data_IF_818779417943
#
_entry.id   IF_818779417943
#
_cell.length_a   1.000
_cell.length_b   1.000
_cell.length_c   1.000
_cell.angle_alpha   90.00
_cell.angle_beta   90.00
_cell.angle_gamma   90.00
#
_symmetry.space_group_name_H-M   'P 1'
#
loop_
_entity.id
_entity.type
_entity.pdbx_description
1 polymer ?
#
# COMPACT_ATOMS: atom_id res chain seq x y z
N UNK A 1 4.20 -23.59 31.70
CA UNK A 1 3.12 -24.94 32.41
C UNK A 1 1.85 -24.45 31.53
N UNK A 2 1.52 -24.33 30.24
CA UNK A 2 0.26 -24.01 29.19
C UNK A 2 0.46 -25.53 28.58
N UNK A 3 -1.12 -25.97 28.18
CA UNK A 3 -0.97 -27.86 28.32
C UNK A 3 -1.36 -27.54 26.42
N UNK A 4 -0.19 -29.13 26.25
CA UNK A 4 -0.05 -29.36 24.97
C UNK A 4 -1.39 -29.97 24.14
N UNK A 5 -1.92 -29.80 23.79
CA UNK A 5 -3.39 -30.06 22.95
C UNK A 5 -4.01 -29.85 21.84
N UNK A 6 -2.56 -28.87 20.32
CA UNK A 6 -3.29 -28.87 19.50
C UNK A 6 -3.44 -29.94 18.26
N UNK A 7 -4.65 -30.20 18.01
CA UNK A 7 -5.36 -31.28 16.67
C UNK A 7 -4.66 -31.08 15.79
N UNK A 8 -3.80 -31.83 14.79
CA UNK A 8 -3.55 -31.88 13.72
C UNK A 8 -3.95 -30.88 12.91
N UNK A 9 -5.75 -31.13 12.62
CA UNK A 9 -6.52 -30.14 11.96
C UNK A 9 -6.67 -28.43 11.68
N UNK A 10 -6.04 -27.92 13.23
CA UNK A 10 -5.94 -26.77 13.14
C UNK A 10 -4.46 -26.12 12.50
N UNK A 11 -3.42 -27.26 12.57
CA UNK A 11 -2.41 -26.77 11.81
C UNK A 11 -1.98 -26.05 9.74
N UNK A 12 -3.25 -26.95 10.12
CA UNK A 12 -3.18 -26.66 8.07
C UNK A 12 -4.14 -25.28 7.54
N UNK A 13 -5.08 -24.60 8.72
CA UNK A 13 -6.07 -23.44 8.30
C UNK A 13 -4.96 -22.18 8.48
N UNK A 14 -4.27 -21.81 9.37
CA UNK A 14 -3.45 -21.43 9.21
C UNK A 14 -2.53 -20.68 8.45
N UNK A 15 -2.34 -21.29 7.45
CA UNK A 15 -1.32 -21.36 6.50
C UNK A 15 -2.00 -20.71 5.22
N UNK A 16 -3.37 -20.84 4.92
CA UNK A 16 -3.28 -19.94 3.61
C UNK A 16 -4.01 -18.25 3.57
N UNK A 17 -2.77 -17.67 3.65
CA UNK A 17 -2.84 -16.21 3.34
C UNK A 17 -4.65 -16.05 2.43
N UNK A 18 -5.83 -15.22 3.12
CA UNK A 18 -6.80 -14.96 2.35
C UNK A 18 -6.68 -14.19 1.79
N UNK A 19 -6.36 -13.86 0.57
CA UNK A 19 -6.10 -13.12 -0.91
C UNK A 19 -7.26 -13.12 -1.09
N UNK A 20 -7.92 -11.77 -0.53
CA UNK A 20 -9.14 -10.72 -1.30
C UNK A 20 -8.78 -9.73 -2.84
N UNK A 21 -9.81 -10.33 -3.58
CA UNK A 21 -9.81 -9.67 -5.02
C UNK A 21 -10.89 -8.80 -5.20
N UNK A 22 -10.57 -7.41 -5.49
CA UNK A 22 -12.07 -7.10 -5.69
C UNK A 22 -11.74 -6.00 -7.46
N UNK A 23 -12.49 -6.32 -8.22
CA UNK A 23 -12.93 -5.72 -9.40
C UNK A 23 -13.95 -4.52 -9.24
N UNK A 24 -13.08 -3.41 -9.61
CA UNK A 24 -13.92 -2.05 -9.54
C UNK A 24 -13.87 -1.67 -11.31
N UNK A 25 -15.40 -1.54 -12.11
CA UNK A 25 -15.58 -0.89 -13.47
C UNK A 25 -14.95 0.72 -13.43
N UNK A 26 -14.12 1.06 -14.14
CA UNK A 26 -13.69 1.94 -14.46
C UNK A 26 -13.94 2.90 -15.49
N UNK A 27 -14.88 3.12 -16.53
CA UNK A 27 -15.17 3.37 -18.02
C UNK A 27 -15.41 2.19 -18.73
N UNK A 28 -14.73 2.00 -19.48
CA UNK A 28 -14.33 0.50 -20.77
C UNK A 28 -13.20 -0.05 -19.93
N UNK A 29 -12.48 0.04 -18.35
CA UNK A 29 -11.32 -0.37 -18.04
C UNK A 29 -11.82 -1.05 -16.71
N UNK A 30 -11.56 -2.06 -15.84
CA UNK A 30 -11.48 -2.85 -14.83
C UNK A 30 -10.24 -2.28 -14.14
N UNK A 31 -10.37 -1.78 -12.86
CA UNK A 31 -9.03 -1.69 -11.77
C UNK A 31 -9.44 -2.83 -11.00
N UNK A 32 -8.40 -3.42 -10.65
CA UNK A 32 -8.39 -4.84 -9.94
C UNK A 32 -7.30 -4.43 -8.52
N UNK A 33 -7.86 -4.37 -7.14
CA UNK A 33 -7.43 -4.13 -6.02
C UNK A 33 -7.40 -5.69 -5.14
N UNK A 34 -6.16 -5.85 -4.85
CA UNK A 34 -5.52 -6.76 -4.17
C UNK A 34 -4.82 -6.53 -2.81
N UNK A 35 -5.35 -7.85 -2.05
CA UNK A 35 -5.28 -7.33 -0.79
C UNK A 35 -4.43 -9.08 0.00
N UNK A 36 -3.83 -8.90 0.89
CA UNK A 36 -3.29 -10.41 1.68
C UNK A 36 -2.36 -10.75 1.07
N UNK A 37 -1.95 -10.62 0.01
CA UNK A 37 -0.52 -11.13 -0.82
C UNK A 37 0.72 -10.80 -0.17
N UNK A 38 0.71 -9.71 -0.27
CA UNK A 38 2.36 -9.23 0.11
C UNK A 38 1.87 -7.96 1.20
N UNK A 39 3.13 -7.66 1.70
CA UNK A 39 3.07 -6.39 2.59
C UNK A 39 2.67 -6.85 4.29
N UNK A 40 1.84 -8.44 4.09
CA UNK A 40 1.33 -8.78 5.17
C UNK A 40 1.23 -8.02 6.69
N UNK A 41 2.89 -7.09 7.03
CA UNK A 41 3.52 -7.27 8.38
C UNK A 41 2.86 -5.78 8.48
N UNK A 42 2.94 -5.23 7.51
CA UNK A 42 2.36 -3.40 7.21
C UNK A 42 0.98 -3.62 8.11
N UNK A 43 0.31 -2.24 8.53
CA UNK A 43 -0.42 -2.10 9.36
C UNK A 43 -2.08 -2.38 7.43
N UNK A 44 -1.59 -1.83 6.49
CA UNK A 44 -2.47 -2.32 5.49
C UNK A 44 -1.28 -2.55 4.52
N UNK A 45 -1.83 -3.39 3.80
CA UNK A 45 -1.07 -3.13 2.45
C UNK A 45 -1.67 -3.73 0.78
N UNK A 46 -1.68 -3.07 -0.05
CA UNK A 46 -2.85 -3.26 -1.49
C UNK A 46 -1.75 -3.02 -2.26
N UNK A 47 -2.14 -4.42 -3.68
CA UNK A 47 -1.62 -3.71 -4.96
C UNK A 47 -2.99 -3.38 -5.62
N UNK A 48 -2.67 -2.60 -6.43
CA UNK A 48 -3.47 -2.10 -7.58
C UNK A 48 -3.21 -1.91 -8.41
N UNK A 49 -3.75 -2.82 -9.81
CA UNK A 49 -3.37 -3.48 -11.01
C UNK A 49 -4.71 -2.31 -11.95
N UNK A 50 -3.80 -1.30 -12.67
CA UNK A 50 -4.87 -0.83 -13.99
C UNK A 50 -4.22 -0.79 -15.55
N UNK A 51 -4.94 -2.16 -16.15
CA UNK A 51 -3.88 -2.38 -17.20
C UNK A 51 -2.48 -3.46 -17.13
N UNK A 52 -1.53 -2.55 -17.50
CA UNK A 52 -0.29 -2.64 -17.26
C UNK A 52 0.33 -2.04 -16.06
N UNK A 53 -0.36 -1.00 -15.94
CA UNK A 53 0.02 -0.40 -14.47
C UNK A 53 -0.26 -0.77 -13.01
N UNK A 54 0.75 -1.24 -12.13
CA UNK A 54 0.79 -1.71 -10.77
C UNK A 54 1.25 -1.07 -10.20
N UNK A 55 0.35 -0.47 -8.99
CA UNK A 55 0.87 -0.17 -7.58
C UNK A 55 1.12 -0.45 -6.57
N UNK A 56 2.31 -0.92 -5.59
CA UNK A 56 2.16 -1.08 -4.37
C UNK A 56 1.98 -0.21 -3.37
N UNK A 57 1.06 -0.16 -2.22
CA UNK A 57 1.15 0.80 -1.46
C UNK A 57 0.82 0.37 -0.12
N UNK A 58 1.30 -0.06 0.84
CA UNK A 58 1.95 -0.28 2.46
C UNK A 58 1.65 0.88 3.11
N UNK A 59 0.35 1.42 4.33
CA UNK A 59 0.71 1.60 5.67
C UNK A 59 1.21 1.40 6.67
N UNK A 60 1.72 2.37 7.25
CA UNK A 60 1.99 1.24 8.79
C UNK A 60 1.62 2.66 9.88
N UNK A 61 0.91 1.82 10.80
CA UNK A 61 0.46 2.84 11.79
C UNK A 61 1.25 2.58 13.13
N UNK A 62 1.79 3.71 14.39
CA UNK A 62 2.04 3.06 15.27
C UNK A 62 1.60 2.90 16.18
N UNK A 63 0.93 1.47 16.96
CA UNK A 63 -0.28 1.37 18.06
C UNK A 63 -0.11 2.18 19.34
N UNK A 64 1.11 2.38 19.60
CA UNK A 64 1.75 4.48 20.38
C UNK A 64 1.87 5.37 20.33
N UNK A 65 0.95 6.18 20.48
CA UNK A 65 0.57 7.62 19.75
C UNK A 65 2.17 8.48 20.69
N UNK A 66 3.23 8.68 19.63
CA UNK A 66 4.26 9.95 20.24
C UNK A 66 3.56 11.09 21.22
N UNK A 67 4.39 11.38 21.95
CA UNK A 67 4.27 12.45 22.85
C UNK A 67 3.61 13.72 22.53
N UNK A 68 2.35 14.31 23.11
CA UNK A 68 1.64 15.21 22.39
C UNK A 68 2.27 16.25 21.40
N UNK A 69 1.92 16.55 20.03
CA UNK A 69 2.62 17.16 19.69
C UNK A 69 2.00 18.15 18.82
N UNK A 70 1.99 19.50 18.36
CA UNK A 70 0.97 20.00 17.31
C UNK A 70 1.13 19.76 16.25
N UNK A 71 1.81 18.59 15.56
CA UNK A 71 2.01 18.08 14.50
C UNK A 71 1.78 16.80 14.23
N UNK A 72 1.56 16.15 13.08
CA UNK A 72 1.32 14.64 12.76
C UNK A 72 2.42 14.57 12.13
N UNK A 73 3.08 13.55 12.41
CA UNK A 73 4.42 13.03 11.99
C UNK A 73 4.01 12.09 10.40
N UNK A 74 3.65 12.76 9.54
CA UNK A 74 3.05 11.76 8.39
C UNK A 74 4.15 12.00 7.36
N UNK A 75 4.52 10.35 7.24
CA UNK A 75 5.62 10.82 5.99
C UNK A 75 4.85 9.83 4.55
N UNK A 76 5.13 10.41 3.63
CA UNK A 76 4.79 10.14 2.03
C UNK A 76 5.85 9.66 1.29
N UNK A 77 5.73 8.46 1.46
CA UNK A 77 6.99 7.89 -0.10
C UNK A 77 6.37 7.51 -1.13
N UNK A 78 6.73 7.86 -2.16
CA UNK A 78 6.54 7.65 -3.70
C UNK A 78 7.94 7.13 -4.44
N UNK A 79 7.79 5.86 -5.54
CA UNK A 79 9.03 5.78 -5.71
C UNK A 79 8.63 4.88 -7.09
N UNK A 80 9.15 5.22 -8.18
CA UNK A 80 9.11 4.34 -9.60
C UNK A 80 10.14 3.48 -9.87
N UNK A 81 9.90 2.52 -9.61
CA UNK A 81 11.10 1.51 -10.16
C UNK A 81 11.32 1.50 -11.35
N UNK A 82 12.60 1.49 -11.93
CA UNK A 82 13.11 1.29 -13.25
C UNK A 82 12.53 0.07 -13.87
N UNK A 83 12.66 -0.87 -13.59
CA UNK A 83 11.95 -2.17 -13.49
C UNK A 83 11.28 -2.67 -14.06
N UNK A 84 9.98 -1.48 -13.73
CA UNK A 84 8.70 -1.23 -14.08
C UNK A 84 8.52 -1.41 -15.40
N UNK A 85 9.04 -0.40 -16.21
CA UNK A 85 9.67 -0.14 -17.86
C UNK A 85 10.17 -1.48 -18.31
N UNK A 86 10.80 -2.13 -17.61
CA UNK A 86 11.91 -3.24 -18.01
C UNK A 86 13.43 -2.48 -18.62
N UNK A 87 13.43 -1.50 -17.57
CA UNK A 87 14.92 -0.44 -18.03
C UNK A 87 15.54 -0.47 -16.87
N UNK A 88 17.09 -1.19 -16.56
CA UNK A 88 17.92 -0.99 -15.58
C UNK A 88 18.50 0.70 -15.76
N UNK A 89 18.78 1.15 -14.59
CA UNK A 89 19.34 2.47 -14.55
C UNK A 89 21.22 2.69 -15.10
N UNK A 90 20.65 3.73 -16.05
CA UNK A 90 21.61 3.87 -17.15
C UNK A 90 23.06 4.72 -16.78
N UNK A 91 23.50 4.27 -15.59
CA UNK A 91 24.60 5.08 -14.99
C UNK A 91 25.58 4.61 -14.19
N UNK A 92 26.31 5.09 -13.23
CA UNK A 92 27.43 4.49 -12.30
C UNK A 92 26.97 3.88 -11.20
N UNK A 93 25.68 4.78 -10.76
CA UNK A 93 25.04 4.11 -9.78
C UNK A 93 23.90 3.06 -10.27
N UNK A 94 24.36 2.06 -9.93
CA UNK A 94 22.67 0.36 -10.55
C UNK A 94 21.82 0.22 -9.49
N UNK A 95 21.03 1.29 -8.51
CA UNK A 95 20.57 1.55 -7.85
C UNK A 95 19.55 2.76 -8.23
N UNK A 96 18.47 2.66 -7.79
CA UNK A 96 17.77 4.18 -7.65
C UNK A 96 17.95 4.97 -6.79
N UNK A 97 18.52 6.31 -7.33
CA UNK A 97 18.81 7.20 -6.37
C UNK A 97 17.99 8.22 -5.80
N UNK A 98 18.27 9.28 -5.32
CA UNK A 98 17.55 10.34 -5.09
C UNK A 98 16.35 10.18 -5.79
N UNK A 99 15.12 10.22 -4.69
CA UNK A 99 13.84 10.84 -5.62
C UNK A 99 13.88 11.55 -6.05
N UNK A 100 13.15 12.00 -7.37
CA UNK A 100 13.32 12.66 -8.51
C UNK A 100 12.17 13.92 -8.18
N UNK A 101 12.05 14.94 -9.03
CA UNK A 101 11.25 15.92 -9.07
C UNK A 101 9.95 15.77 -8.94
N UNK A 102 9.45 14.56 -9.99
CA UNK A 102 8.21 14.11 -10.00
C UNK A 102 7.58 13.30 -8.91
N UNK A 103 8.29 12.98 -8.48
CA UNK A 103 8.18 11.56 -7.66
C UNK A 103 7.78 12.57 -6.24
N UNK A 104 8.76 13.34 -5.98
CA UNK A 104 8.27 14.53 -4.86
C UNK A 104 7.01 15.05 -4.92
N UNK A 105 6.70 15.45 -6.87
CA UNK A 105 5.16 16.50 -7.32
C UNK A 105 3.82 15.29 -6.18
N UNK A 106 4.00 13.97 -7.08
CA UNK A 106 3.25 12.76 -6.28
C UNK A 106 2.97 12.60 -5.17
N UNK A 107 4.15 12.83 -4.04
CA UNK A 107 4.38 12.42 -2.44
C UNK A 107 3.37 13.99 -2.29
N UNK A 108 3.91 14.93 -2.49
CA UNK A 108 3.05 16.15 -2.14
C UNK A 108 1.55 16.05 -2.95
N UNK A 109 1.08 15.53 -3.23
CA UNK A 109 -0.07 15.42 -4.10
C UNK A 109 -0.92 14.66 -2.94
N UNK A 110 -0.31 13.07 -3.01
CA UNK A 110 -0.65 12.09 -1.94
C UNK A 110 -0.86 13.01 -0.45
N UNK A 111 0.04 14.00 -0.02
CA UNK A 111 0.18 14.37 1.24
C UNK A 111 -1.41 15.41 1.42
N UNK A 112 -1.61 16.16 0.10
CA UNK A 112 -2.61 16.83 0.40
C UNK A 112 -3.99 15.99 0.66
N UNK A 113 -4.69 14.95 -0.35
CA UNK A 113 -5.37 14.01 -0.13
C UNK A 113 -5.09 13.47 1.19
N UNK A 114 -4.28 13.39 1.81
CA UNK A 114 -4.74 12.54 3.20
C UNK A 114 -5.24 13.76 4.16
N UNK A 115 -4.69 14.91 4.12
CA UNK A 115 -5.17 16.10 5.17
C UNK A 115 -6.74 16.25 4.28
N UNK A 116 -7.20 16.44 3.21
CA UNK A 116 -8.50 16.41 3.18
C UNK A 116 -9.23 15.40 2.68
N UNK A 117 -10.08 14.74 3.39
CA UNK A 117 -10.70 14.04 3.63
C UNK A 117 -11.69 14.55 2.63
N UNK A 118 -12.04 13.85 1.86
CA UNK A 118 -13.02 13.54 0.41
C UNK A 118 -14.67 13.90 1.54
N UNK A 119 -15.02 15.39 1.44
CA UNK A 119 -16.40 15.80 1.53
C UNK A 119 -17.23 14.74 1.47
N UNK A 120 -18.19 14.13 1.99
CA UNK A 120 -18.64 13.58 1.72
C UNK A 120 -20.05 13.78 0.96
N UNK A 121 -20.35 14.00 -0.21
CA UNK A 121 -21.81 14.27 -0.36
C UNK A 121 -22.76 13.57 -0.03
N UNK A 122 -23.45 14.07 0.64
CA UNK A 122 -24.36 13.79 1.41
C UNK A 122 -25.05 13.06 1.08
N UNK A 123 -24.85 11.38 1.35
CA UNK A 123 -26.26 10.55 0.62
C UNK A 123 -27.46 10.91 1.31
N UNK A 124 -28.29 11.20 0.11
CA UNK A 124 -29.87 11.46 0.44
C UNK A 124 -30.13 10.52 0.00
N UNK A 125 -31.44 10.18 0.40
CA UNK A 125 -32.37 8.91 1.27
C UNK A 125 -32.70 8.37 -0.05
#
# INVERSE_FOLDING_TARGET
MIPMTLTPSAMGLWLVPNHVSVKIPFGNREILVETGLMGRQASSAVTVTDGETIVFTSVCLADVPSEPSDFLPLYVHYQERFSAVGRTSGGFFKREGRTKDHEVLICRLLFFAFLQPPTSPDRKS
#
